data_IF_370457462437
#
_entry.id   IF_370457462437
#
_cell.length_a   1.000
_cell.length_b   1.000
_cell.length_c   1.000
_cell.angle_alpha   90.00
_cell.angle_beta   90.00
_cell.angle_gamma   90.00
#
_symmetry.space_group_name_H-M   'P 1'
#
loop_
_entity.id
_entity.type
_entity.pdbx_description
1 polymer ?
#
# COMPACT_ATOMS: atom_id res chain seq x y z
N UNK A 1 -13.50 3.81 26.33
CA UNK A 1 -12.49 3.62 25.57
C UNK A 1 -12.71 3.41 23.96
N UNK A 2 -12.12 3.74 23.26
CA UNK A 2 -12.25 3.53 22.58
C UNK A 2 -11.42 2.80 21.89
N UNK A 3 -11.19 1.97 21.51
CA UNK A 3 -10.32 1.16 21.50
C UNK A 3 -9.71 1.03 19.61
N UNK A 4 -10.12 1.24 19.08
CA UNK A 4 -9.90 1.25 18.48
C UNK A 4 -9.66 1.22 16.94
N UNK A 5 -9.00 3.07 16.94
CA UNK A 5 -8.41 3.26 16.25
C UNK A 5 -6.79 3.35 16.66
N UNK A 6 -6.35 2.80 15.94
CA UNK A 6 -4.16 2.46 15.68
C UNK A 6 -3.52 3.60 15.29
N UNK A 7 -3.09 4.15 16.49
CA UNK A 7 -1.92 5.44 16.20
C UNK A 7 -1.35 5.18 14.99
N UNK A 8 -0.92 4.10 14.67
CA UNK A 8 0.59 3.86 14.22
C UNK A 8 0.24 3.81 12.43
N UNK A 9 0.53 4.14 11.87
CA UNK A 9 0.90 4.65 10.67
C UNK A 9 0.84 3.05 10.24
N UNK A 10 0.79 3.00 8.67
CA UNK A 10 0.81 1.78 7.71
C UNK A 10 1.08 1.86 6.20
N UNK A 11 2.03 1.42 5.91
CA UNK A 11 2.64 1.24 4.38
C UNK A 11 2.23 0.06 3.84
N UNK A 12 1.57 0.52 2.84
CA UNK A 12 1.56 -1.32 2.27
C UNK A 12 2.46 -1.10 0.82
N UNK A 13 3.31 -1.60 0.24
CA UNK A 13 3.47 -2.09 -1.03
C UNK A 13 2.81 -2.87 -1.55
N UNK A 14 2.45 -2.20 -2.89
CA UNK A 14 1.54 -3.23 -4.05
C UNK A 14 1.75 -3.47 -5.32
N UNK A 15 1.70 -3.84 -5.96
CA UNK A 15 2.11 -3.95 -7.82
C UNK A 15 0.94 -4.32 -8.36
N UNK A 16 0.87 -6.02 -8.83
CA UNK A 16 -0.14 -5.94 -9.70
C UNK A 16 -1.05 -7.37 -9.08
N UNK A 17 -1.32 -7.70 -7.74
CA UNK A 17 -1.95 -9.24 -7.64
C UNK A 17 -3.12 -8.67 -6.32
N UNK A 18 -3.78 -8.20 -7.31
CA UNK A 18 -5.41 -7.22 -6.24
C UNK A 18 -5.91 -8.68 -5.50
N UNK A 19 -5.99 -10.38 -6.14
CA UNK A 19 -6.50 -11.17 -4.59
C UNK A 19 -5.54 -11.58 -3.63
N UNK A 20 -4.29 -11.22 -3.35
CA UNK A 20 -3.90 -10.93 -2.52
C UNK A 20 -3.89 -9.75 -1.42
N UNK A 21 -3.89 -8.57 -2.37
CA UNK A 21 -3.58 -7.42 -1.94
C UNK A 21 -4.86 -7.70 -1.40
N UNK A 22 -6.23 -7.59 -1.36
CA UNK A 22 -7.68 -7.69 -1.03
C UNK A 22 -7.45 -8.37 0.34
N UNK A 23 -6.79 -9.44 0.38
CA UNK A 23 -6.90 -10.22 2.03
C UNK A 23 -5.79 -9.28 3.05
N UNK A 24 -4.79 -8.62 2.46
CA UNK A 24 -4.55 -7.77 3.74
C UNK A 24 -4.62 -7.05 3.85
N UNK A 25 -5.87 -5.73 2.76
CA UNK A 25 -6.19 -5.04 3.17
C UNK A 25 -7.53 -5.04 3.91
N UNK A 26 -8.11 -6.35 3.94
CA UNK A 26 -9.19 -6.77 4.59
C UNK A 26 -8.65 -6.60 6.21
N UNK A 27 -7.81 -6.96 6.47
CA UNK A 27 -6.91 -6.93 7.67
C UNK A 27 -6.74 -5.78 8.03
N UNK A 28 -5.99 -4.72 7.19
CA UNK A 28 -5.54 -3.28 7.22
C UNK A 28 -7.07 -2.43 7.52
N UNK A 29 -7.98 -3.15 7.25
CA UNK A 29 -9.31 -2.21 7.35
C UNK A 29 -9.52 -2.53 9.17
N UNK A 30 -9.50 -3.46 9.54
CA UNK A 30 -9.96 -4.09 10.89
C UNK A 30 -9.29 -3.12 11.99
N UNK A 31 -8.14 -2.88 10.96
CA UNK A 31 -7.18 -2.45 12.04
C UNK A 31 -7.20 -0.66 12.73
N UNK A 32 -8.20 -0.19 11.23
CA UNK A 32 -8.38 1.05 11.20
C UNK A 32 -6.63 2.01 11.17
N UNK A 33 -6.26 2.08 10.81
CA UNK A 33 -4.91 3.14 11.24
C UNK A 33 -5.47 4.55 10.92
N UNK A 34 -4.95 5.80 11.48
CA UNK A 34 -5.30 6.69 11.67
C UNK A 34 -4.69 7.28 10.15
N UNK A 35 -3.47 6.71 9.65
CA UNK A 35 -2.71 7.61 8.24
C UNK A 35 -1.99 5.72 7.52
N UNK A 36 -2.33 6.05 6.26
CA UNK A 36 -2.27 4.93 5.73
C UNK A 36 -1.31 5.47 4.18
N UNK A 37 -0.46 4.73 3.77
CA UNK A 37 0.22 4.85 2.60
C UNK A 37 0.26 3.80 1.83
N UNK A 38 0.16 4.28 0.39
CA UNK A 38 -0.18 3.19 -0.81
C UNK A 38 0.52 3.51 -1.38
N UNK A 39 1.67 2.61 -1.79
CA UNK A 39 2.81 2.77 -2.68
C UNK A 39 2.52 1.55 -3.74
N UNK A 40 2.47 1.77 -4.97
CA UNK A 40 2.09 0.96 -6.02
C UNK A 40 3.37 1.50 -7.00
N UNK A 41 4.50 0.01 -7.19
CA UNK A 41 5.49 -0.04 -8.60
C UNK A 41 4.55 0.17 -9.67
N UNK A 42 5.32 0.35 -10.83
CA UNK A 42 4.80 1.04 -12.37
C UNK A 42 4.35 -0.19 -13.04
N UNK A 43 3.96 -0.21 -14.01
CA UNK A 43 4.05 -1.65 -15.00
C UNK A 43 5.41 -2.10 -15.49
N UNK A 44 5.56 -2.84 -15.51
CA UNK A 44 7.09 -3.68 -16.49
C UNK A 44 6.70 -3.36 -18.09
N UNK A 45 5.40 -3.33 -18.28
CA UNK A 45 4.63 -3.86 -19.62
C UNK A 45 2.94 -3.80 -19.52
N UNK A 46 2.17 -3.75 -20.81
CA UNK A 46 0.70 -3.38 -20.93
C UNK A 46 0.25 -4.46 -19.75
N UNK A 47 0.75 -5.76 -19.74
CA UNK A 47 0.24 -6.58 -19.18
C UNK A 47 -0.20 -6.68 -17.90
N UNK A 48 0.78 -6.05 -17.32
CA UNK A 48 0.86 -5.50 -16.01
C UNK A 48 -0.44 -4.51 -15.20
N UNK A 49 -0.91 -4.06 -16.46
CA UNK A 49 -2.44 -2.58 -16.28
C UNK A 49 -3.82 -2.82 -15.65
N UNK A 50 -4.30 -4.28 -16.21
CA UNK A 50 -5.29 -4.71 -15.46
C UNK A 50 -4.88 -5.35 -14.26
N UNK A 51 -3.86 -5.59 -14.04
CA UNK A 51 -3.85 -6.26 -12.18
C UNK A 51 -3.75 -4.82 -11.28
N UNK A 52 -2.78 -4.07 -12.15
CA UNK A 52 -2.45 -2.64 -11.41
C UNK A 52 -3.78 -1.90 -11.34
N UNK A 53 -4.58 -1.63 -12.25
CA UNK A 53 -5.89 -0.90 -12.03
C UNK A 53 -6.80 -1.69 -10.91
N UNK A 54 -6.79 -3.04 -11.23
CA UNK A 54 -7.69 -3.73 -9.97
C UNK A 54 -7.23 -3.70 -9.00
N UNK A 55 -6.00 -3.65 -8.11
CA UNK A 55 -5.28 -3.17 -7.06
C UNK A 55 -5.48 -1.98 -6.75
N UNK A 56 -5.88 -0.73 -7.65
CA UNK A 56 -5.98 0.52 -7.17
C UNK A 56 -7.40 0.64 -7.01
N UNK A 57 -8.21 -0.21 -7.28
CA UNK A 57 -10.04 -0.05 -6.92
C UNK A 57 -10.28 -1.07 -5.27
N UNK A 58 -9.77 -2.25 -4.78
CA UNK A 58 -9.60 -2.96 -3.90
C UNK A 58 -9.22 -1.52 -2.72
N UNK A 59 -7.76 -1.00 -3.05
CA UNK A 59 -7.64 -0.11 -2.05
C UNK A 59 -8.45 1.84 -1.56
N UNK A 60 -9.22 1.94 -2.76
CA UNK A 60 -9.96 2.51 -2.67
C UNK A 60 -10.81 3.03 -2.07
N UNK A 61 -11.60 2.09 -1.19
CA UNK A 61 -12.50 1.36 -0.51
C UNK A 61 -12.10 1.25 1.19
N UNK A 62 -11.62 3.24 1.70
CA UNK A 62 -11.60 2.90 2.90
C UNK A 62 -12.81 3.74 3.32
N UNK A 63 -13.46 2.99 4.20
CA UNK A 63 -14.75 3.43 5.04
C UNK A 63 -14.31 3.93 6.48
N UNK A 64 -13.12 4.26 7.04
CA UNK A 64 -13.06 4.69 7.89
C UNK A 64 -12.05 5.86 7.92
N UNK A 65 -12.17 6.89 9.18
CA UNK A 65 -11.09 7.93 8.98
C UNK A 65 -9.72 7.62 8.80
N UNK A 66 -9.35 8.28 7.97
CA UNK A 66 -8.02 7.69 7.71
C UNK A 66 -6.94 9.31 6.43
N UNK A 67 -6.12 9.44 6.73
CA UNK A 67 -5.32 10.42 6.60
C UNK A 67 -4.53 8.88 5.30
N UNK A 68 -4.61 9.67 4.07
CA UNK A 68 -4.47 8.37 2.85
C UNK A 68 -3.34 9.45 2.06
N UNK A 69 -2.09 8.91 1.89
CA UNK A 69 -0.96 9.68 1.04
C UNK A 69 -1.07 8.36 0.15
N UNK A 70 -0.70 8.63 -1.19
CA UNK A 70 -0.80 7.51 -1.96
C UNK A 70 0.22 7.79 -2.75
N UNK A 71 1.12 7.15 -3.73
CA UNK A 71 2.41 7.16 -4.29
C UNK A 71 2.24 6.02 -5.41
N UNK A 72 1.72 6.62 -6.73
CA UNK A 72 1.59 5.21 -7.98
C UNK A 72 2.51 5.76 -8.64
N UNK A 73 3.22 4.70 -8.87
CA UNK A 73 4.82 5.44 -9.87
C UNK A 73 4.02 4.73 -11.57
N UNK A 74 5.23 5.43 -12.49
CA UNK A 74 4.41 5.16 -14.01
C UNK A 74 4.95 4.42 -14.15
N UNK A 75 6.34 4.46 -13.93
CA UNK A 75 7.10 2.85 -14.46
C UNK A 75 7.34 2.14 -13.21
N UNK A 76 8.23 0.85 -13.91
CA UNK A 76 8.39 0.24 -12.68
C UNK A 76 10.07 0.09 -12.34
N UNK A 77 10.05 0.30 -11.15
CA UNK A 77 11.56 0.31 -10.89
C UNK A 77 12.10 -1.11 -9.90
N UNK A 78 11.35 -1.54 -9.94
CA UNK A 78 11.72 -3.00 -9.19
C UNK A 78 11.45 -3.05 -7.72
N UNK A 79 11.65 -4.12 -7.30
CA UNK A 79 11.40 -4.64 -5.34
C UNK A 79 12.10 -3.61 -4.81
N UNK A 80 13.50 -3.74 -4.79
CA UNK A 80 14.37 -3.08 -4.00
C UNK A 80 14.68 -1.80 -4.27
N UNK A 81 14.47 -1.02 -5.73
CA UNK A 81 13.86 0.07 -5.23
C UNK A 81 12.72 0.98 -4.37
N UNK A 82 11.99 0.46 -5.08
CA UNK A 82 10.75 0.27 -4.53
C UNK A 82 10.52 0.15 -3.03
N UNK A 83 11.08 -0.89 -2.72
CA UNK A 83 11.02 -0.60 -0.63
C UNK A 83 11.79 0.79 -0.33
N UNK A 84 12.86 0.82 -0.86
CA UNK A 84 13.87 2.27 -0.14
C UNK A 84 12.42 3.25 -0.91
N UNK A 85 12.34 3.52 -1.85
CA UNK A 85 11.53 4.72 -2.32
C UNK A 85 10.33 4.73 -1.14
N UNK A 86 9.50 3.86 -0.84
CA UNK A 86 8.04 4.27 0.13
C UNK A 86 8.46 4.44 1.10
N UNK A 87 9.85 3.16 1.33
CA UNK A 87 9.78 3.81 2.96
C UNK A 87 10.44 5.52 2.97
N UNK A 88 11.20 5.88 2.18
CA UNK A 88 11.75 7.02 2.65
C UNK A 88 10.39 8.12 2.51
N UNK A 89 9.73 7.77 1.78
CA UNK A 89 8.76 8.77 1.51
C UNK A 89 7.83 8.69 2.55
N UNK A 90 7.38 7.68 3.02
CA UNK A 90 6.64 7.26 4.17
C UNK A 90 7.28 8.03 5.01
N UNK A 91 8.25 7.57 5.54
CA UNK A 91 9.12 8.33 6.83
C UNK A 91 9.41 9.76 6.75
N UNK A 92 9.25 10.59 5.70
CA UNK A 92 9.32 11.48 5.23
C UNK A 92 7.85 12.27 6.29
N UNK A 93 7.10 11.54 6.48
CA UNK A 93 5.91 12.07 7.26
C UNK A 93 5.67 11.56 8.77
N UNK A 94 5.84 10.39 8.74
CA UNK A 94 5.91 10.10 9.94
C UNK A 94 7.16 9.01 10.67
N UNK A 95 7.02 9.12 11.96
CA UNK A 95 8.25 8.11 12.81
C UNK A 95 8.20 6.93 12.61
N UNK A 96 6.96 6.81 13.12
CA UNK A 96 6.76 5.11 12.58
C UNK A 96 5.60 4.55 12.10
N UNK A 97 5.95 3.64 11.29
CA UNK A 97 5.31 2.56 10.72
C UNK A 97 5.44 1.68 10.20
N UNK A 98 3.96 0.73 10.06
CA UNK A 98 4.02 -0.95 9.67
C UNK A 98 4.17 -0.83 8.15
N UNK A 99 5.27 -1.76 7.73
CA UNK A 99 5.60 -1.95 6.56
C UNK A 99 5.11 -2.94 6.09
N UNK A 100 4.13 -3.10 5.48
CA UNK A 100 3.41 -4.31 4.63
C UNK A 100 3.99 -4.58 2.96
N UNK A 101 4.70 -5.04 2.80
CA UNK A 101 5.67 -5.49 1.56
C UNK A 101 4.79 -6.67 0.85
N UNK A 102 4.17 -6.55 0.03
CA UNK A 102 3.63 -7.53 -0.70
C UNK A 102 4.39 -7.78 -2.66
N UNK A 103 5.56 -6.76 -2.54
CA UNK A 103 6.05 -7.14 -3.94
C UNK A 103 7.11 -7.99 -4.01
N UNK A 104 7.35 -8.52 -2.51
CA UNK A 104 7.98 -9.75 -2.76
C UNK A 104 7.53 -11.06 -2.82
N UNK A 105 6.35 -11.29 -3.03
CA UNK A 105 6.14 -12.57 -3.29
C UNK A 105 5.57 -12.68 -4.82
N UNK A 106 6.94 -13.51 -5.40
CA UNK A 106 6.58 -13.76 -6.78
C UNK A 106 7.15 -14.65 -7.02
N UNK A 107 7.24 -15.47 -6.79
CA UNK A 107 7.55 -16.29 -7.55
C UNK A 107 6.25 -17.82 -7.61
#
# INVERSE_FOLDING_TARGET
MQPYKTDVAVLILFFNRPDHLSKVFAEVRKARPSKLFLYQDGPRGERDMAGIEACRRVVENIDWECDVQRLYQERNYGCDPSEYISQKWAFSFVDKCIVLELTLIHF
#
